data_IF_559471635261
#
_entry.id   IF_559471635261
#
_cell.length_a   1.000
_cell.length_b   1.000
_cell.length_c   1.000
_cell.angle_alpha   90.00
_cell.angle_beta   90.00
_cell.angle_gamma   90.00
#
_symmetry.space_group_name_H-M   'P 1'
#
loop_
_entity.id
_entity.type
_entity.pdbx_description
1 polymer ?
#
# COMPACT_ATOMS: atom_id res chain seq x y z
N UNK A 1 -37.35 11.27 -14.88
CA UNK A 1 -35.90 12.06 -14.72
C UNK A 1 -35.59 13.12 -15.55
N UNK A 2 -34.95 14.03 -15.20
CA UNK A 2 -35.08 15.17 -16.19
C UNK A 2 -33.13 14.76 -16.67
N UNK A 3 -33.82 14.79 -18.08
CA UNK A 3 -32.29 14.44 -19.14
C UNK A 3 -31.64 15.50 -18.95
N UNK A 4 -30.25 15.42 -18.31
CA UNK A 4 -29.77 16.34 -18.39
C UNK A 4 -28.72 16.63 -19.31
N UNK A 5 -29.47 15.83 -20.73
CA UNK A 5 -28.32 16.43 -21.94
C UNK A 5 -28.83 16.93 -22.43
N UNK A 6 -30.07 17.24 -22.19
CA UNK A 6 -31.36 17.98 -23.38
C UNK A 6 -31.30 19.90 -22.73
N UNK A 7 -30.52 19.60 -21.47
CA UNK A 7 -30.33 21.11 -20.78
C UNK A 7 -29.48 21.89 -22.09
N UNK A 8 -30.38 23.07 -22.37
CA UNK A 8 -29.37 23.91 -22.80
C UNK A 8 -28.95 24.75 -22.01
N UNK A 9 -27.25 24.70 -21.89
CA UNK A 9 -26.65 25.34 -20.32
C UNK A 9 -26.10 26.85 -21.27
N UNK A 10 -26.50 27.23 -22.39
CA UNK A 10 -26.25 28.39 -22.54
C UNK A 10 -26.38 29.97 -21.61
N UNK A 11 -27.72 29.44 -20.77
CA UNK A 11 -28.43 30.50 -20.11
C UNK A 11 -27.34 30.62 -18.47
N UNK A 12 -26.38 29.81 -18.60
CA UNK A 12 -25.44 29.27 -16.76
C UNK A 12 -24.31 29.96 -17.07
N UNK A 13 -24.32 31.40 -17.39
CA UNK A 13 -22.66 32.18 -17.52
C UNK A 13 -21.71 30.87 -18.89
N UNK A 14 -20.61 31.73 -19.45
CA UNK A 14 -20.02 31.72 -20.43
C UNK A 14 -19.46 30.57 -21.05
N UNK A 15 -19.45 29.23 -20.60
CA UNK A 15 -19.05 28.25 -20.55
C UNK A 15 -19.60 26.80 -20.05
N UNK A 16 -20.81 26.60 -21.60
CA UNK A 16 -21.63 25.46 -21.54
C UNK A 16 -20.74 24.10 -21.37
N UNK A 17 -19.23 24.05 -21.67
CA UNK A 17 -18.31 22.76 -21.53
C UNK A 17 -18.15 22.32 -20.46
N UNK A 18 -18.33 23.03 -19.22
CA UNK A 18 -18.06 22.59 -17.74
C UNK A 18 -19.40 22.17 -17.21
N UNK A 19 -20.94 22.74 -17.99
CA UNK A 19 -21.87 22.12 -17.45
C UNK A 19 -22.21 21.04 -17.87
N UNK A 20 -22.14 20.65 -19.42
CA UNK A 20 -22.06 19.61 -19.70
C UNK A 20 -20.91 18.43 -19.33
N UNK A 21 -20.12 18.75 -19.00
CA UNK A 21 -19.06 18.00 -18.02
C UNK A 21 -19.73 17.22 -17.08
N UNK A 22 -19.94 18.59 -16.36
CA UNK A 22 -20.38 18.36 -15.19
C UNK A 22 -21.78 17.30 -15.04
N UNK A 23 -22.49 17.83 -15.78
CA UNK A 23 -23.89 16.87 -15.96
C UNK A 23 -23.65 15.28 -16.37
N UNK A 24 -23.03 15.05 -16.95
CA UNK A 24 -22.51 13.84 -17.44
C UNK A 24 -21.95 13.01 -16.30
N UNK A 25 -21.18 13.61 -15.45
CA UNK A 25 -20.91 12.60 -14.46
C UNK A 25 -21.54 13.06 -12.66
N UNK A 26 -23.13 13.61 -12.75
CA UNK A 26 -23.54 12.90 -11.93
C UNK A 26 -25.08 12.27 -12.43
N UNK A 27 -24.45 11.55 -11.18
CA UNK A 27 -25.77 10.15 -11.12
C UNK A 27 -26.86 10.35 -10.08
N UNK A 28 -28.16 10.36 -10.44
CA UNK A 28 -29.02 9.93 -8.92
C UNK A 28 -28.66 8.28 -8.32
N UNK A 29 -28.29 8.61 -6.94
CA UNK A 29 -28.11 7.04 -6.27
C UNK A 29 -29.15 6.16 -6.19
N UNK A 30 -30.08 6.75 -6.77
CA UNK A 30 -31.63 5.59 -6.72
C UNK A 30 -31.65 4.79 -7.41
N UNK A 31 -30.88 3.66 -7.74
CA UNK A 31 -31.06 2.66 -8.98
C UNK A 31 -31.24 1.38 -8.25
N UNK A 32 -32.29 0.59 -8.49
CA UNK A 32 -33.64 -0.20 -8.28
C UNK A 32 -31.96 -1.28 -8.78
N UNK A 33 -32.12 -2.40 -8.27
CA UNK A 33 -30.76 -3.52 -8.90
C UNK A 33 -29.43 -3.32 -9.22
N UNK A 34 -28.78 -2.10 -8.42
CA UNK A 34 -27.45 -1.71 -8.56
C UNK A 34 -26.37 -2.45 -8.11
N UNK A 35 -25.36 -3.44 -8.32
CA UNK A 35 -24.49 -4.13 -7.92
C UNK A 35 -23.82 -3.05 -6.89
N UNK A 36 -23.61 -3.52 -5.51
CA UNK A 36 -23.07 -2.31 -4.82
C UNK A 36 -21.44 -2.85 -4.13
N UNK A 37 -20.94 -4.05 -4.58
CA UNK A 37 -19.66 -4.80 -4.30
C UNK A 37 -18.88 -3.82 -4.67
N UNK A 38 -18.10 -4.24 -3.80
CA UNK A 38 -16.53 -3.59 -3.99
C UNK A 38 -15.65 -4.79 -5.08
N UNK A 39 -15.45 -4.38 -6.11
CA UNK A 39 -14.65 -5.28 -7.26
C UNK A 39 -13.02 -5.68 -6.50
N UNK A 40 -12.58 -6.77 -6.85
CA UNK A 40 -11.25 -7.04 -6.34
C UNK A 40 -10.25 -7.75 -7.87
N UNK A 41 -9.59 -6.80 -7.83
CA UNK A 41 -8.25 -7.82 -9.00
C UNK A 41 -7.45 -8.01 -8.95
N UNK A 42 -7.46 -8.30 -7.52
CA UNK A 42 -6.26 -9.46 -6.49
C UNK A 42 -7.08 -9.27 -4.63
N UNK A 43 -7.66 -10.37 -4.45
CA UNK A 43 -8.64 -9.84 -3.50
C UNK A 43 -7.76 -9.71 -1.92
N UNK A 44 -8.21 -8.47 -0.98
CA UNK A 44 -7.30 -8.30 -0.03
C UNK A 44 -5.91 -7.08 -0.51
N UNK A 45 -5.34 -7.47 -1.71
CA UNK A 45 -4.22 -6.87 -2.06
C UNK A 45 -3.92 -4.90 -3.51
N UNK A 46 -5.07 -5.53 -4.33
CA UNK A 46 -5.72 -4.70 -5.17
C UNK A 46 -7.09 -4.92 -5.47
N UNK A 47 -7.77 -3.67 -5.41
CA UNK A 47 -8.77 -3.52 -5.03
C UNK A 47 -9.27 -2.76 -6.84
N UNK A 48 -10.37 -2.97 -7.49
CA UNK A 48 -10.91 -1.95 -8.64
C UNK A 48 -10.42 -0.60 -8.60
N UNK A 49 -10.18 0.34 -8.96
CA UNK A 49 -10.65 1.83 -9.69
C UNK A 49 -9.92 2.28 -8.23
N UNK A 50 -8.76 1.75 -7.35
CA UNK A 50 -8.33 2.29 -6.51
C UNK A 50 -6.75 2.89 -6.35
N UNK A 51 -6.67 4.05 -6.04
CA UNK A 51 -5.14 4.61 -5.68
C UNK A 51 -4.58 3.17 -4.77
N UNK A 52 -3.63 2.94 -5.05
CA UNK A 52 -3.06 1.98 -4.48
C UNK A 52 -1.30 2.38 -4.15
N UNK A 53 -1.42 2.84 -2.76
CA UNK A 53 0.48 3.52 -2.79
C UNK A 53 1.13 1.84 -2.09
N UNK A 54 2.40 1.24 -2.65
CA UNK A 54 3.00 0.07 -2.28
C UNK A 54 4.49 0.85 -1.63
N UNK A 55 4.44 1.21 -0.58
CA UNK A 55 5.57 2.24 0.26
C UNK A 55 6.72 1.13 1.47
N UNK A 56 7.86 2.11 1.54
CA UNK A 56 9.00 1.26 2.25
C UNK A 56 10.46 1.28 2.33
N UNK A 57 11.29 1.22 3.02
CA UNK A 57 12.88 1.61 2.82
C UNK A 57 13.38 1.51 1.80
N UNK A 58 14.48 2.14 1.24
CA UNK A 58 15.25 1.68 0.41
C UNK A 58 15.43 0.04 0.69
N UNK A 59 15.72 -0.46 -0.88
CA UNK A 59 16.30 -2.02 -0.88
C UNK A 59 15.28 -3.20 -0.01
N UNK A 60 14.11 -2.79 0.27
CA UNK A 60 13.11 -3.30 1.11
C UNK A 60 12.58 -4.76 -0.26
N UNK A 61 12.56 -4.36 -1.24
CA UNK A 61 12.21 -5.10 -2.49
C UNK A 61 10.84 -4.47 -2.72
N UNK A 62 10.29 -3.03 -2.92
CA UNK A 62 8.85 -2.90 -3.21
C UNK A 62 8.91 -2.82 -4.63
N UNK A 63 9.95 -2.56 -5.58
CA UNK A 63 9.98 -3.06 -7.03
C UNK A 63 9.76 -4.63 -7.50
N UNK A 64 10.30 -5.30 -7.01
CA UNK A 64 10.21 -6.94 -6.76
C UNK A 64 8.92 -6.92 -6.22
N UNK A 65 8.09 -6.83 -5.77
CA UNK A 65 6.79 -6.93 -5.12
C UNK A 65 6.03 -6.24 -6.09
N UNK A 66 5.87 -5.03 -6.64
CA UNK A 66 4.91 -4.80 -7.14
C UNK A 66 5.14 -5.88 -8.71
N UNK A 67 6.32 -6.23 -9.35
CA UNK A 67 6.92 -6.90 -10.27
C UNK A 67 5.77 -8.89 -9.95
N UNK A 68 5.96 -8.86 -9.20
CA UNK A 68 5.31 -9.91 -8.71
C UNK A 68 3.40 -9.99 -8.84
N UNK A 69 3.16 -8.82 -8.14
CA UNK A 69 1.54 -8.47 -8.39
C UNK A 69 1.19 -8.06 -10.07
N UNK A 70 2.46 -7.67 -10.77
CA UNK A 70 2.15 -7.34 -12.05
C UNK A 70 1.78 -8.67 -12.73
N UNK A 71 2.77 -9.37 -12.64
CA UNK A 71 3.16 -11.16 -13.32
C UNK A 71 2.14 -11.66 -13.04
N UNK A 72 1.78 -11.48 -11.60
CA UNK A 72 0.38 -12.43 -11.27
C UNK A 72 -1.13 -12.15 -11.58
N UNK A 73 -1.57 -10.75 -11.80
CA UNK A 73 -2.51 -10.21 -12.17
C UNK A 73 -2.89 -10.57 -13.68
N UNK A 74 -1.34 -10.59 -14.67
CA UNK A 74 -1.03 -10.36 -15.72
C UNK A 74 -1.69 -12.06 -16.02
N UNK A 75 -0.94 -12.80 -15.20
CA UNK A 75 -1.18 -14.68 -15.31
C UNK A 75 -2.76 -15.16 -15.19
N UNK A 76 -3.19 -14.33 -13.78
CA UNK A 76 -4.14 -14.77 -13.49
C UNK A 76 -3.61 -15.95 -12.70
N UNK A 77 -2.90 -15.55 -11.79
CA UNK A 77 -1.99 -16.65 -10.84
C UNK A 77 -2.71 -16.25 -9.29
N UNK A 78 -3.12 -17.14 -8.93
CA UNK A 78 -3.29 -17.11 -6.74
C UNK A 78 -2.48 -16.07 -6.11
N UNK A 79 -2.95 -15.68 -5.49
CA UNK A 79 -2.08 -14.81 -4.29
C UNK A 79 -2.81 -14.95 -2.95
N UNK A 80 -2.10 -15.06 -1.74
CA UNK A 80 -2.19 -15.54 -0.64
C UNK A 80 -3.71 -16.50 0.02
N UNK A 81 -3.78 -17.39 -0.82
CA UNK A 81 -4.92 -17.83 -0.97
C UNK A 81 -5.95 -17.78 -1.17
N UNK A 82 -5.79 -16.14 -1.93
CA UNK A 82 -7.39 -15.98 -2.68
C UNK A 82 -6.83 -15.84 -4.15
N UNK A 83 -8.07 -16.65 -4.88
CA UNK A 83 -7.98 -16.79 -6.62
C UNK A 83 -8.51 -15.43 -6.87
N UNK A 84 -7.54 -15.35 -8.19
CA UNK A 84 -7.76 -14.32 -8.82
C UNK A 84 -9.16 -14.36 -9.83
N UNK A 85 -10.11 -13.40 -9.81
CA UNK A 85 -11.61 -13.44 -10.53
C UNK A 85 -11.24 -13.03 -12.07
N UNK A 86 -10.48 -12.46 -12.58
CA UNK A 86 -10.04 -12.72 -14.05
C UNK A 86 -8.31 -12.56 -14.13
N UNK A 87 -7.79 -12.44 -15.30
CA UNK A 87 -6.37 -11.57 -15.88
C UNK A 87 -6.63 -10.44 -16.00
N UNK A 88 -5.90 -9.68 -15.83
CA UNK A 88 -5.73 -8.27 -15.90
C UNK A 88 -4.46 -7.70 -16.70
N UNK A 89 -4.42 -6.73 -17.83
CA UNK A 89 -4.11 -5.70 -18.52
C UNK A 89 -3.64 -4.99 -17.66
N UNK A 90 -1.94 -5.16 -18.07
CA UNK A 90 -1.22 -4.14 -16.77
C UNK A 90 -0.43 -3.50 -17.84
N UNK A 91 -0.18 -2.10 -17.28
CA UNK A 91 0.84 -1.01 -17.97
C UNK A 91 1.82 -0.48 -16.53
N UNK A 92 2.98 -1.14 -16.87
CA UNK A 92 4.69 -0.85 -15.89
C UNK A 92 5.12 0.16 -15.98
N UNK A 93 5.20 1.68 -16.07
CA UNK A 93 5.93 2.60 -16.04
C UNK A 93 7.16 2.47 -15.45
N UNK A 94 7.70 1.81 -16.08
CA UNK A 94 9.53 1.69 -15.56
C UNK A 94 10.20 3.45 -15.32
N UNK A 95 9.86 4.10 -14.72
CA UNK A 95 10.38 5.64 -14.23
C UNK A 95 11.94 5.66 -14.09
N UNK A 96 12.22 4.54 -13.61
CA UNK A 96 13.99 4.21 -13.36
C UNK A 96 14.66 3.37 -14.03
N UNK A 97 14.43 2.59 -14.48
CA UNK A 97 15.24 1.20 -15.44
C UNK A 97 14.56 -0.03 -15.64
N UNK A 98 13.91 0.47 -17.04
CA UNK A 98 12.63 -0.95 -17.82
C UNK A 98 13.55 -1.70 -17.90
N UNK A 99 14.70 -1.93 -18.20
CA UNK A 99 15.74 -3.13 -18.46
C UNK A 99 15.65 -4.00 -17.05
N UNK A 100 15.58 -4.07 -16.29
CA UNK A 100 15.85 -4.51 -14.51
C UNK A 100 14.22 -4.84 -14.56
N UNK A 101 12.93 -4.10 -14.77
CA UNK A 101 11.74 -4.58 -14.61
C UNK A 101 11.73 -6.07 -15.83
N UNK A 102 11.72 -5.61 -17.04
CA UNK A 102 11.48 -6.98 -18.07
C UNK A 102 12.39 -8.17 -17.55
N UNK A 103 13.57 -7.98 -16.81
CA UNK A 103 14.63 -8.90 -16.61
C UNK A 103 13.42 -9.54 -15.50
N UNK A 104 13.16 -8.96 -14.49
CA UNK A 104 12.11 -9.42 -13.32
C UNK A 104 10.78 -10.02 -13.98
N UNK A 105 10.27 -9.71 -14.84
CA UNK A 105 9.00 -10.53 -15.29
C UNK A 105 9.88 -11.50 -16.03
N UNK A 106 10.92 -11.25 -17.21
CA UNK A 106 11.67 -13.04 -17.45
C UNK A 106 11.52 -13.89 -16.18
N UNK A 107 12.41 -13.17 -15.29
CA UNK A 107 12.50 -14.04 -14.19
C UNK A 107 11.30 -15.02 -13.56
N UNK A 108 10.49 -14.05 -13.28
CA UNK A 108 8.97 -14.69 -12.85
C UNK A 108 8.31 -15.52 -13.90
N UNK A 109 8.46 -15.74 -15.11
CA UNK A 109 7.89 -16.31 -15.96
C UNK A 109 8.37 -17.52 -15.92
N UNK A 110 10.03 -17.70 -16.06
CA UNK A 110 11.10 -18.96 -15.68
C UNK A 110 10.61 -19.62 -14.90
N UNK A 111 11.05 -18.50 -13.37
CA UNK A 111 10.33 -19.85 -12.00
C UNK A 111 9.23 -20.24 -12.17
N UNK A 112 8.05 -19.71 -12.39
CA UNK A 112 7.01 -20.21 -12.37
C UNK A 112 6.30 -21.12 -14.01
N UNK A 113 7.32 -21.63 -14.38
CA UNK A 113 7.04 -22.17 -15.74
C UNK A 113 5.83 -21.49 -16.97
N UNK A 114 6.05 -20.56 -16.48
CA UNK A 114 5.38 -19.91 -17.37
C UNK A 114 5.50 -19.10 -19.10
N UNK A 115 4.48 -19.03 -19.95
CA UNK A 115 4.50 -18.10 -21.36
C UNK A 115 4.72 -16.72 -21.07
N UNK A 116 5.17 -16.00 -22.15
CA UNK A 116 5.60 -14.43 -22.41
C UNK A 116 4.31 -14.23 -22.16
N UNK A 117 4.47 -13.12 -21.47
CA UNK A 117 2.97 -12.16 -21.62
C UNK A 117 2.96 -11.08 -22.71
N UNK A 118 1.37 -11.03 -23.46
CA UNK A 118 0.98 -10.18 -24.38
C UNK A 118 0.04 -9.38 -23.80
N UNK A 119 -0.23 -9.48 -22.34
CA UNK A 119 -0.87 -8.54 -21.97
C UNK A 119 -0.36 -7.23 -20.51
N UNK A 120 0.95 -7.69 -20.70
CA UNK A 120 1.56 -6.39 -19.81
C UNK A 120 2.52 -5.37 -20.88
N UNK A 121 2.40 -4.18 -20.77
CA UNK A 121 3.69 -3.50 -21.38
C UNK A 121 4.36 -2.70 -20.61
N UNK A 122 5.51 -2.31 -20.46
CA UNK A 122 6.57 -1.83 -20.13
C UNK A 122 6.44 -0.33 -20.62
N UNK A 123 6.73 0.90 -20.10
CA UNK A 123 6.89 1.84 -20.28
C UNK A 123 7.75 2.10 -20.01
N UNK A 124 9.36 3.12 -20.81
CA UNK A 124 10.65 3.64 -20.51
C UNK A 124 10.36 5.10 -21.04
N UNK A 125 9.67 5.33 -20.84
CA UNK A 125 9.55 7.00 -21.36
C UNK A 125 9.69 7.91 -20.05
N UNK A 126 9.69 8.96 -20.23
CA UNK A 126 9.79 10.27 -19.48
C UNK A 126 8.19 9.93 -18.82
N UNK A 127 8.11 10.39 -17.70
CA UNK A 127 6.83 11.02 -17.24
C UNK A 127 7.18 12.38 -15.90
N UNK A 128 6.62 13.52 -16.62
CA UNK A 128 6.22 13.78 -15.16
C UNK A 128 4.28 14.16 -14.61
N UNK A 129 4.25 13.31 -13.00
CA UNK A 129 2.82 13.10 -12.83
C UNK A 129 2.32 14.86 -12.20
N UNK A 130 3.09 15.85 -12.54
CA UNK A 130 2.31 16.84 -11.95
C UNK A 130 1.73 17.71 -13.55
N UNK A 131 2.60 17.02 -14.57
CA UNK A 131 2.15 17.60 -16.12
C UNK A 131 0.49 17.10 -16.29
N UNK A 132 -0.67 17.95 -16.61
CA UNK A 132 -1.87 17.63 -16.87
C UNK A 132 -1.73 16.92 -17.96
N UNK A 133 -2.76 15.54 -17.66
CA UNK A 133 -2.82 14.44 -19.00
C UNK A 133 -1.60 13.66 -19.46
N UNK A 134 -0.13 13.70 -18.42
CA UNK A 134 0.89 13.30 -19.23
C UNK A 134 0.57 11.33 -18.72
N UNK A 135 -0.02 10.92 -17.94
CA UNK A 135 -0.53 9.94 -17.40
C UNK A 135 -1.69 9.16 -18.21
N UNK A 136 -2.35 10.06 -18.39
CA UNK A 136 -3.77 10.07 -19.77
C UNK A 136 -3.14 9.70 -20.78
N UNK A 137 -2.40 10.36 -21.21
CA UNK A 137 -2.25 10.16 -22.51
C UNK A 137 -1.41 8.71 -23.07
N UNK A 138 -0.28 8.37 -21.65
CA UNK A 138 0.14 7.23 -21.71
C UNK A 138 -0.32 5.45 -21.74
N UNK A 139 -2.06 5.95 -20.96
CA UNK A 139 -2.80 5.03 -20.78
C UNK A 139 -3.45 4.63 -22.00
N UNK A 140 -4.06 5.66 -22.56
CA UNK A 140 -4.70 5.87 -24.13
C UNK A 140 -3.70 5.29 -24.99
N UNK A 141 -2.72 5.29 -24.96
CA UNK A 141 -1.60 4.93 -26.16
C UNK A 141 -1.47 3.48 -25.91
N UNK A 142 -1.07 3.15 -24.78
CA UNK A 142 -1.17 2.02 -23.96
C UNK A 142 -2.55 0.81 -24.42
N UNK A 143 -3.72 1.39 -24.40
CA UNK A 143 -4.90 1.15 -24.76
C UNK A 143 -5.07 0.28 -26.20
N UNK A 144 -4.57 1.65 -27.03
CA UNK A 144 -4.53 1.43 -28.42
C UNK A 144 -3.71 0.36 -28.89
N UNK A 145 -2.98 0.50 -28.15
CA UNK A 145 -1.70 -0.52 -28.67
C UNK A 145 -1.82 -2.09 -28.31
N UNK A 146 -2.62 -2.00 -27.10
CA UNK A 146 -3.71 -3.49 -26.73
C UNK A 146 -4.66 -4.15 -27.50
N UNK A 147 -5.24 -2.90 -28.41
CA UNK A 147 -6.93 -3.09 -28.06
C UNK A 147 -7.84 -3.82 -27.29
N UNK A 148 -7.66 -2.72 -26.29
CA UNK A 148 -7.97 -3.58 -25.26
C UNK A 148 -7.44 -2.02 -23.80
N UNK A 149 -8.37 -2.20 -22.96
CA UNK A 149 -7.76 -1.15 -21.92
C UNK A 149 -7.17 -1.66 -20.97
N UNK A 150 -5.68 -1.22 -20.40
CA UNK A 150 -5.19 -1.42 -18.81
C UNK A 150 -6.29 -1.70 -17.61
N UNK A 151 -6.53 -1.96 -17.39
CA UNK A 151 -7.12 -1.92 -16.09
C UNK A 151 -6.13 -2.24 -14.92
N UNK A 152 -4.93 -2.40 -14.60
CA UNK A 152 -3.83 -1.79 -13.77
C UNK A 152 -2.64 -1.15 -14.17
N UNK A 153 -2.44 -0.12 -13.61
CA UNK A 153 -0.77 0.89 -13.72
C UNK A 153 -0.56 0.73 -12.88
N UNK A 154 1.00 0.57 -12.91
CA UNK A 154 2.18 0.73 -11.88
C UNK A 154 3.30 1.84 -12.25
N UNK A 155 3.21 2.20 -11.57
CA UNK A 155 4.51 3.65 -11.50
C UNK A 155 5.22 3.65 -10.31
N UNK A 156 6.73 2.84 -10.75
CA UNK A 156 7.66 2.67 -10.18
C UNK A 156 9.08 3.57 -10.45
N UNK A 157 9.56 4.41 -9.40
CA UNK A 157 8.75 5.10 -8.45
C UNK A 157 7.79 6.54 -8.55
N UNK A 158 7.17 7.04 -7.85
CA UNK A 158 6.79 8.06 -7.93
C UNK A 158 7.75 9.26 -7.79
N UNK A 159 8.96 9.36 -7.15
CA UNK A 159 10.32 10.11 -7.17
C UNK A 159 10.37 10.22 -8.52
N UNK A 160 11.25 9.21 -9.08
CA UNK A 160 11.58 9.36 -10.52
C UNK A 160 10.14 9.60 -11.44
N UNK A 161 8.90 9.22 -11.12
CA UNK A 161 7.74 10.03 -12.48
C UNK A 161 7.37 11.20 -11.84
N UNK A 162 8.30 12.05 -11.01
CA UNK A 162 7.80 13.87 -10.43
C UNK A 162 9.20 14.75 -11.05
N UNK A 163 8.85 15.56 -11.60
CA UNK A 163 10.45 16.73 -12.34
C UNK A 163 10.42 17.44 -10.79
N UNK A 164 9.34 17.52 -9.91
CA UNK A 164 9.53 18.41 -8.72
C UNK A 164 9.67 17.21 -7.44
N UNK A 165 10.15 17.75 -6.55
CA UNK A 165 10.37 16.96 -5.15
C UNK A 165 8.78 16.13 -4.88
N UNK A 166 8.86 15.25 -4.49
CA UNK A 166 8.03 14.44 -3.85
C UNK A 166 7.54 15.22 -2.47
N UNK A 167 8.63 16.25 -2.11
CA UNK A 167 7.92 16.87 -1.15
C UNK A 167 7.44 18.28 -0.94
N UNK A 168 7.09 18.51 -2.25
CA UNK A 168 6.56 19.86 -2.96
C UNK A 168 5.17 19.77 -2.63
N UNK A 169 4.09 20.70 -1.93
CA UNK A 169 3.16 20.40 -1.68
C UNK A 169 2.50 20.74 -3.03
N UNK A 170 2.62 21.71 -3.76
CA UNK A 170 1.62 21.67 -5.15
C UNK A 170 2.27 20.66 -6.37
N UNK A 171 3.21 20.12 -6.55
CA UNK A 171 3.84 18.96 -7.19
C UNK A 171 3.02 17.83 -6.81
N UNK A 172 2.96 17.26 -5.12
CA UNK A 172 2.27 16.50 -5.13
C UNK A 172 0.52 16.56 -5.10
N UNK A 173 0.25 17.86 -4.82
CA UNK A 173 -1.35 17.88 -5.16
C UNK A 173 -1.48 17.83 -6.58
N UNK A 174 -0.76 18.29 -7.76
CA UNK A 174 -1.02 18.07 -8.80
C UNK A 174 -0.82 16.65 -9.28
N UNK A 175 0.36 15.58 -8.82
CA UNK A 175 0.08 14.23 -8.87
C UNK A 175 -0.84 13.48 -8.45
N UNK A 176 -1.42 13.89 -7.03
CA UNK A 176 -2.73 13.26 -6.54
C UNK A 176 -3.58 13.59 -7.48
N UNK A 177 -3.62 14.70 -7.91
CA UNK A 177 -4.98 14.70 -8.51
C UNK A 177 -4.73 14.15 -10.41
N UNK A 178 -3.65 13.94 -10.80
CA UNK A 178 -3.44 12.90 -11.94
C UNK A 178 -3.38 11.69 -11.85
N UNK A 179 -2.96 11.46 -10.66
CA UNK A 179 -3.39 9.72 -10.54
C UNK A 179 -4.82 9.54 -10.01
N UNK A 180 -5.56 10.01 -9.07
CA UNK A 180 -7.02 10.39 -8.59
C UNK A 180 -8.05 9.94 -9.86
N UNK A 181 -7.57 11.06 -10.68
CA UNK A 181 -7.99 10.70 -12.26
C UNK A 181 -8.02 9.82 -12.90
N UNK A 182 -6.50 9.14 -13.11
CA UNK A 182 -6.45 7.82 -13.89
C UNK A 182 -7.20 6.89 -13.29
N UNK A 183 -7.85 6.68 -12.10
CA UNK A 183 -8.03 5.56 -11.51
C UNK A 183 -10.04 5.66 -12.39
N UNK A 184 -10.28 6.77 -12.79
CA UNK A 184 -11.48 7.09 -14.02
C UNK A 184 -11.15 6.48 -14.94
N UNK A 185 -10.05 6.36 -15.53
CA UNK A 185 -9.94 6.00 -16.97
C UNK A 185 -9.86 4.69 -17.20
N UNK A 186 -11.06 4.12 -17.56
CA UNK A 186 -11.20 2.20 -17.59
C UNK A 186 -12.17 2.10 -18.42
N UNK A 187 -12.65 0.54 -18.36
CA UNK A 187 -13.48 -0.21 -19.26
C UNK A 187 -15.11 0.70 -18.76
N UNK A 188 -15.81 0.12 -19.62
CA UNK A 188 -17.54 -0.40 -19.66
C UNK A 188 -17.63 -1.73 -20.06
N UNK A 189 -17.55 -2.96 -18.72
CA UNK A 189 -17.96 -4.10 -18.87
C UNK A 189 -19.18 -4.36 -18.23
N UNK A 190 -20.18 -4.81 -18.90
CA UNK A 190 -21.82 -5.39 -18.01
C UNK A 190 -22.49 -4.42 -17.94
N UNK A 191 -22.38 -2.91 -18.39
CA UNK A 191 -23.53 -1.79 -17.97
C UNK A 191 -22.49 -1.31 -16.48
N UNK A 192 -21.32 -2.11 -16.47
CA UNK A 192 -20.33 -1.01 -15.15
C UNK A 192 -19.29 -0.26 -15.81
N UNK A 193 -19.06 1.12 -15.00
CA UNK A 193 -17.29 1.54 -15.43
C UNK A 193 -16.58 0.59 -14.36
N UNK A 194 -15.79 -0.28 -14.97
CA UNK A 194 -14.68 -0.17 -13.78
C UNK A 194 -13.32 0.39 -14.63
N UNK A 195 -12.83 1.29 -13.87
CA UNK A 195 -11.58 2.34 -14.10
C UNK A 195 -10.13 1.29 -13.82
N UNK A 196 -9.46 2.17 -14.28
CA UNK A 196 -7.70 1.48 -13.76
C UNK A 196 -7.70 1.52 -12.30
N UNK A 197 -6.94 0.58 -11.91
CA UNK A 197 -6.46 0.85 -10.50
C UNK A 197 -4.65 1.19 -11.02
N UNK A 198 -4.67 2.29 -9.62
CA UNK A 198 -3.11 2.79 -10.00
C UNK A 198 -2.75 2.38 -8.98
N UNK A 199 -1.46 1.87 -8.81
CA UNK A 199 -0.41 1.71 -7.97
C UNK A 199 0.53 2.47 -8.26
N UNK A 200 1.23 2.99 -7.15
CA UNK A 200 2.45 3.69 -7.06
C UNK A 200 3.29 3.31 -5.83
N UNK A 201 4.89 2.95 -6.72
CA UNK A 201 5.45 2.80 -5.54
C UNK A 201 6.80 3.99 -5.04
N UNK A 202 6.43 4.00 -3.45
CA UNK A 202 6.96 5.43 -2.96
C UNK A 202 8.00 5.22 -1.81
N UNK A 203 8.62 5.78 -1.36
CA UNK A 203 9.42 5.47 -0.09
C UNK A 203 9.39 5.97 0.82
N UNK A 204 9.56 5.37 2.19
CA UNK A 204 9.55 5.41 3.56
C UNK A 204 10.96 6.99 3.61
N UNK A 205 10.41 8.12 4.63
CA UNK A 205 11.63 9.05 4.99
C UNK A 205 12.97 8.18 5.46
N UNK A 206 13.89 8.75 5.42
CA UNK A 206 15.23 7.96 6.03
C UNK A 206 15.07 8.08 7.89
N UNK A 207 14.28 9.19 8.07
CA UNK A 207 13.92 8.99 9.33
C UNK A 207 13.63 7.45 10.19
N UNK A 208 13.28 6.83 9.64
CA UNK A 208 12.86 5.18 10.06
C UNK A 208 10.97 5.01 10.15
N UNK A 209 10.46 6.16 10.22
CA UNK A 209 8.95 6.15 10.43
C UNK A 209 8.48 5.56 8.98
N UNK A 210 7.61 4.55 9.61
CA UNK A 210 6.73 3.66 9.18
C UNK A 210 5.42 4.25 7.92
N UNK A 211 5.15 5.74 7.86
CA UNK A 211 4.82 6.41 7.03
C UNK A 211 5.63 6.69 5.56
N UNK A 212 4.46 7.08 4.86
CA UNK A 212 5.18 7.26 3.36
C UNK A 212 6.08 8.90 3.40
N UNK A 213 7.30 8.69 2.51
CA UNK A 213 7.81 9.82 2.43
C UNK A 213 6.77 11.63 1.71
N UNK A 214 7.49 12.54 2.16
CA UNK A 214 6.37 13.63 1.69
C UNK A 214 4.98 14.19 2.56
N UNK A 215 4.59 15.03 1.98
CA UNK A 215 3.67 15.50 2.96
C UNK A 215 2.38 14.60 2.86
N UNK A 216 1.56 14.50 3.77
CA UNK A 216 0.98 13.65 4.01
C UNK A 216 -0.52 13.76 2.94
N UNK A 217 -0.70 14.22 1.67
CA UNK A 217 -1.30 14.13 0.62
C UNK A 217 -1.88 12.61 0.26
N UNK A 218 -0.25 12.40 -0.70
CA UNK A 218 -0.77 10.70 -1.02
C UNK A 218 -1.86 9.72 -0.10
N UNK A 219 -1.08 9.78 1.16
CA UNK A 219 -1.45 8.65 2.06
C UNK A 219 -2.77 9.13 2.54
N UNK A 220 -3.18 10.61 2.31
CA UNK A 220 -4.46 10.49 2.42
C UNK A 220 -5.62 10.56 1.03
N UNK A 221 -5.20 10.71 0.51
CA UNK A 221 -5.57 10.15 -1.21
C UNK A 221 -5.49 9.02 -1.66
N UNK A 222 -4.46 7.99 -0.76
CA UNK A 222 -4.65 6.24 -1.46
C UNK A 222 -5.86 5.89 -0.61
N UNK A 223 -6.33 4.94 -1.53
CA UNK A 223 -7.72 3.90 -1.08
C UNK A 223 -6.71 2.90 -0.23
N UNK A 224 -6.11 2.24 -0.84
CA UNK A 224 -5.09 1.33 0.03
C UNK A 224 -3.43 2.11 0.01
N UNK A 225 -2.93 1.09 1.04
CA UNK A 225 -1.84 1.15 0.92
C UNK A 225 -0.68 0.35 1.81
N UNK A 226 0.15 -0.25 1.27
CA UNK A 226 1.10 -1.80 1.27
C UNK A 226 2.28 -1.80 1.77
N UNK A 227 2.81 -1.36 3.21
CA UNK A 227 4.21 -1.42 3.55
C UNK A 227 5.07 -2.73 3.42
N UNK A 228 6.07 -2.52 2.56
CA UNK A 228 7.53 -3.13 2.49
C UNK A 228 7.91 -3.29 3.54
N UNK A 229 8.43 -3.85 4.38
CA UNK A 229 9.94 -3.69 5.20
C UNK A 229 10.29 -5.58 4.94
N UNK A 230 11.81 -5.41 5.22
CA UNK A 230 13.05 -6.47 5.35
C UNK A 230 13.51 -6.07 6.44
N UNK A 231 13.94 -8.08 6.67
CA UNK A 231 14.40 -7.71 8.03
C UNK A 231 15.53 -8.68 7.74
N UNK A 232 16.66 -8.61 7.52
CA UNK A 232 17.45 -9.86 7.47
C UNK A 232 17.01 -10.30 5.95
N UNK A 233 16.57 -11.22 5.46
CA UNK A 233 16.49 -12.15 4.03
C UNK A 233 15.07 -12.31 4.06
N UNK A 234 13.82 -11.99 4.88
CA UNK A 234 12.89 -12.17 4.87
C UNK A 234 11.89 -10.79 4.63
N UNK A 235 11.45 -10.39 3.63
CA UNK A 235 10.63 -9.30 3.83
C UNK A 235 9.32 -9.49 4.18
N UNK A 236 8.33 -8.89 4.66
CA UNK A 236 6.85 -8.89 4.97
C UNK A 236 6.77 -7.63 4.13
N UNK A 237 5.32 -8.12 3.03
CA UNK A 237 4.35 -7.29 3.13
C UNK A 237 3.14 -7.09 3.51
N UNK A 238 2.13 -5.84 4.38
CA UNK A 238 1.28 -5.39 4.94
C UNK A 238 0.59 -4.55 4.65
N UNK A 239 -0.65 -4.44 4.49
CA UNK A 239 -2.02 -4.07 3.96
C UNK A 239 -1.98 -2.68 5.12
N UNK A 240 -1.34 -1.56 5.40
CA UNK A 240 -1.56 -0.57 6.60
C UNK A 240 -2.92 0.20 5.98
N UNK A 241 -3.59 0.74 5.00
CA UNK A 241 -4.77 1.42 4.90
C UNK A 241 -5.42 0.74 3.98
N UNK A 242 -6.99 0.35 3.96
CA UNK A 242 -7.97 0.06 3.41
C UNK A 242 -8.88 0.97 3.66
N UNK A 243 -9.83 1.11 3.16
CA UNK A 243 -10.73 1.89 3.29
C UNK A 243 -11.92 1.14 3.63
N UNK A 244 -12.28 0.07 2.39
CA UNK A 244 -13.75 -0.99 2.14
C UNK A 244 -13.25 -1.33 3.54
N UNK A 245 -12.33 -2.50 4.20
CA UNK A 245 -12.30 -3.42 5.17
C UNK A 245 -11.39 -2.68 6.27
N UNK A 246 -11.83 -3.94 7.22
CA UNK A 246 -10.84 -3.39 8.56
C UNK A 246 -9.77 -4.89 8.48
N UNK A 247 -9.67 -5.57 6.95
CA UNK A 247 -8.49 -7.01 7.19
C UNK A 247 -7.29 -5.84 7.03
N UNK A 248 -6.27 -6.43 7.40
CA UNK A 248 -5.36 -5.84 7.04
C UNK A 248 -4.54 -7.47 6.75
N UNK A 249 -4.29 -7.63 5.81
CA UNK A 249 -3.66 -9.06 5.57
C UNK A 249 -1.79 -8.71 5.35
N UNK A 250 -0.94 -9.31 5.74
CA UNK A 250 0.15 -9.74 5.68
C UNK A 250 0.64 -10.80 4.99
N UNK A 251 1.65 -11.03 4.43
CA UNK A 251 2.42 -11.88 3.77
C UNK A 251 3.83 -11.61 3.57
N UNK A 252 4.80 -13.02 3.88
CA UNK A 252 5.99 -13.04 4.34
C UNK A 252 6.67 -13.43 3.15
N UNK A 253 7.56 -13.17 2.24
CA UNK A 253 8.60 -14.03 1.24
C UNK A 253 10.12 -13.70 1.41
N UNK A 254 10.91 -14.45 0.31
CA UNK A 254 12.22 -13.90 0.40
C UNK A 254 11.96 -13.79 -1.36
N UNK A 255 12.95 -13.27 -1.22
CA UNK A 255 14.20 -13.11 -2.75
C UNK A 255 15.00 -14.00 -3.12
N UNK A 256 14.91 -15.14 -4.34
CA UNK A 256 15.30 -15.72 -4.88
C UNK A 256 15.97 -15.26 -5.96
N UNK A 257 17.23 -15.85 -6.28
CA UNK A 257 17.84 -15.34 -7.39
C UNK A 257 17.57 -15.96 -8.44
N UNK A 258 17.14 -15.46 -9.71
CA UNK A 258 16.85 -16.73 -11.31
C UNK A 258 17.82 -16.31 -11.92
N UNK A 259 18.69 -16.88 -12.82
CA UNK A 259 19.68 -16.98 -13.69
C UNK A 259 18.45 -17.26 -15.09
N UNK A 260 18.71 -16.12 -15.86
CA UNK A 260 18.02 -15.65 -17.09
C UNK A 260 19.39 -15.92 -18.20
N UNK A 261 20.21 -15.71 -17.94
CA UNK A 261 21.09 -15.71 -19.44
C UNK A 261 22.75 -15.84 -18.45
N UNK A 262 23.33 -16.77 -19.08
CA UNK A 262 24.97 -16.69 -19.04
C UNK A 262 25.58 -16.48 -20.33
N UNK A 263 26.59 -15.01 -20.30
CA UNK A 263 27.72 -14.85 -21.56
C UNK A 263 29.04 -14.94 -20.70
N UNK A 264 30.28 -15.69 -21.18
CA UNK A 264 31.79 -15.14 -21.09
C UNK A 264 31.59 -15.68 -19.20
N UNK A 265 30.96 -16.39 -18.59
CA UNK A 265 31.11 -16.68 -17.29
C UNK A 265 29.95 -15.79 -16.65
N UNK A 266 29.48 -14.74 -16.76
CA UNK A 266 29.39 -13.93 -16.31
C UNK A 266 27.37 -14.38 -16.36
N UNK A 267 26.44 -14.52 -15.46
CA UNK A 267 25.38 -14.85 -15.50
C UNK A 267 24.44 -12.81 -15.16
N UNK A 268 23.45 -12.88 -16.12
CA UNK A 268 22.43 -12.54 -16.03
C UNK A 268 21.26 -12.69 -15.25
N UNK A 269 21.10 -12.38 -13.76
CA UNK A 269 19.75 -12.42 -12.76
C UNK A 269 18.87 -11.56 -12.45
N UNK A 270 17.89 -12.20 -11.94
CA UNK A 270 16.92 -11.01 -12.01
C UNK A 270 16.18 -11.59 -10.46
N UNK A 271 15.97 -11.21 -9.20
CA UNK A 271 15.27 -11.67 -8.58
C UNK A 271 13.63 -12.12 -8.93
N UNK A 272 12.73 -13.42 -7.69
CA UNK A 272 11.90 -13.58 -7.73
C UNK A 272 11.18 -13.50 -6.14
N UNK A 273 9.66 -13.33 -5.88
CA UNK A 273 9.23 -13.61 -4.61
C UNK A 273 8.72 -15.45 -4.28
N UNK A 274 9.38 -15.78 -3.12
CA UNK A 274 9.31 -17.42 -2.67
C UNK A 274 8.16 -16.65 -1.44
N UNK A 275 6.92 -17.14 -1.63
CA UNK A 275 6.48 -17.44 0.19
C UNK A 275 7.38 -18.10 0.67
N UNK A 276 7.53 -17.65 2.30
CA UNK A 276 8.22 -18.00 3.17
C UNK A 276 7.45 -18.08 4.35
N UNK A 277 7.43 -18.68 5.60
CA UNK A 277 7.33 -19.11 6.78
C UNK A 277 7.42 -17.34 7.67
N UNK A 278 6.74 -16.53 8.06
CA UNK A 278 7.00 -15.29 8.92
C UNK A 278 8.51 -15.57 9.91
N UNK A 279 9.35 -14.52 10.09
CA UNK A 279 10.14 -14.69 10.50
C UNK A 279 9.67 -15.68 11.74
N UNK A 280 10.94 -17.19 12.09
CA UNK A 280 9.94 -17.43 13.37
C UNK A 280 10.66 -16.36 14.85
N UNK A 281 9.92 -16.15 15.54
CA UNK A 281 9.70 -15.60 16.48
C UNK A 281 10.46 -16.36 17.18
N UNK A 282 11.92 -16.93 16.90
CA UNK A 282 12.61 -17.67 17.95
C UNK A 282 13.57 -16.80 18.05
N UNK A 283 12.80 -15.85 18.57
CA UNK A 283 13.79 -15.26 19.44
C UNK A 283 14.08 -15.72 21.00
N UNK A 284 14.53 -16.13 21.57
CA UNK A 284 14.90 -16.47 22.87
C UNK A 284 14.63 -15.07 23.66
N UNK A 285 13.99 -14.57 24.89
CA UNK A 285 13.58 -13.55 25.26
C UNK A 285 14.56 -12.64 26.09
N UNK A 286 16.03 -12.56 25.44
CA UNK A 286 17.07 -11.85 25.62
C UNK A 286 17.35 -10.83 24.84
N UNK A 287 16.12 -10.41 24.26
CA UNK A 287 16.80 -8.49 23.70
C UNK A 287 15.60 -8.13 23.29
N UNK A 288 14.47 -8.43 23.41
CA UNK A 288 13.07 -6.82 24.05
C UNK A 288 13.89 -6.26 24.68
N UNK A 289 14.29 -5.02 24.12
CA UNK A 289 14.76 -3.97 25.39
C UNK A 289 15.11 -4.11 26.73
N UNK A 290 16.04 -3.84 27.63
CA UNK A 290 15.52 -3.37 28.68
C UNK A 290 14.19 -2.29 29.58
N UNK A 291 14.46 -1.40 28.19
CA UNK A 291 13.04 -0.90 28.24
C UNK A 291 11.40 -1.34 28.07
N UNK A 292 11.72 -2.17 27.29
CA UNK A 292 10.20 -3.02 27.03
C UNK A 292 10.19 -3.81 28.42
N UNK A 293 11.20 -4.43 28.94
CA UNK A 293 10.97 -5.38 29.80
C UNK A 293 10.31 -4.84 31.29
N UNK A 294 11.31 -2.96 31.49
CA UNK A 294 10.93 -2.58 32.46
C UNK A 294 9.53 -1.72 32.40
N UNK A 295 9.36 -1.30 31.34
CA UNK A 295 7.68 -1.14 31.00
C UNK A 295 6.23 -1.70 31.07
N UNK A 296 6.79 -3.24 31.30
CA UNK A 296 5.52 -4.40 31.30
C UNK A 296 5.55 -5.20 32.48
N UNK A 297 6.93 -4.79 33.08
CA UNK A 297 6.96 -5.02 34.59
C UNK A 297 6.05 -3.63 35.04
N UNK A 298 6.47 -2.67 34.95
CA UNK A 298 5.95 -1.74 35.72
C UNK A 298 4.50 -1.66 35.71
N UNK A 299 3.93 -1.97 34.65
CA UNK A 299 2.82 -2.26 33.89
C UNK A 299 1.61 -3.14 35.08
N UNK A 300 2.44 -4.33 35.15
CA UNK A 300 1.73 -5.62 35.54
C UNK A 300 2.09 -5.38 37.13
N UNK A 301 3.11 -4.60 37.82
CA UNK A 301 2.72 -4.24 39.14
C UNK A 301 1.31 -3.28 39.40
N UNK A 302 1.44 -2.35 38.34
CA UNK A 302 -0.09 -1.94 38.62
C UNK A 302 -1.14 -1.98 38.62
N UNK A 303 -0.98 -3.27 37.55
CA UNK A 303 -2.63 -4.20 37.62
C UNK A 303 -2.65 -4.82 38.43
N UNK A 304 -1.77 -5.47 39.29
CA UNK A 304 -1.20 -6.12 40.39
C UNK A 304 -2.06 -5.77 41.19
N UNK A 305 -1.64 -4.34 41.47
CA UNK A 305 -2.44 -3.48 42.84
C UNK A 305 -3.53 -3.07 42.46
N UNK A 306 -4.12 -2.83 41.49
CA UNK A 306 -5.74 -3.01 41.01
C UNK A 306 -6.10 -4.17 40.78
N UNK A 307 -5.97 -4.70 41.87
CA UNK A 307 -6.74 -6.41 42.18
C UNK A 307 -7.34 -7.06 40.59
N UNK A 308 -5.56 -7.49 39.94
CA UNK A 308 -5.76 -7.94 38.39
C UNK A 308 -6.85 -7.38 37.73
N UNK A 309 -7.28 -6.41 37.61
CA UNK A 309 -8.23 -5.28 37.04
C UNK A 309 -7.48 -4.25 35.99
N UNK A 310 -7.40 -3.95 34.42
CA UNK A 310 -7.32 -2.45 33.69
C UNK A 310 -7.18 -1.25 34.48
N UNK A 311 -6.04 -0.74 34.40
CA UNK A 311 -5.36 0.50 34.87
C UNK A 311 -6.02 1.84 34.49
N UNK A 312 -6.47 2.95 34.86
CA UNK A 312 -6.41 4.35 34.05
C UNK A 312 -5.04 4.16 33.64
N UNK A 313 -4.72 5.53 32.94
CA UNK A 313 -3.62 6.22 32.21
C UNK A 313 -3.10 7.12 33.79
N UNK A 314 -3.68 7.15 34.71
CA UNK A 314 -2.87 8.17 35.76
C UNK A 314 -2.35 6.87 36.83
N UNK A 315 -3.73 5.77 37.06
CA UNK A 315 -2.92 5.03 38.10
C UNK A 315 -1.66 4.11 36.89
N UNK A 316 -1.59 4.19 36.17
CA UNK A 316 0.09 3.52 35.60
C UNK A 316 0.94 4.64 35.47
N UNK A 317 0.42 5.63 35.20
CA UNK A 317 1.50 6.96 35.57
C UNK A 317 1.93 7.12 36.75
N UNK A 318 1.03 7.17 37.55
CA UNK A 318 1.61 6.67 38.80
C UNK A 318 2.69 5.90 39.85
N UNK A 319 2.23 4.74 39.38
CA UNK A 319 3.27 3.48 38.74
C UNK A 319 4.53 3.58 38.55
N UNK A 320 4.47 4.20 37.34
CA UNK A 320 5.78 4.69 36.58
C UNK A 320 6.63 5.98 37.87
N UNK A 321 6.36 6.44 38.33
CA UNK A 321 6.33 7.73 38.95
C UNK A 321 7.49 7.22 40.15
N UNK A 322 6.21 6.05 41.15
CA UNK A 322 6.92 5.87 41.91
C UNK A 322 8.08 4.29 41.82
N UNK A 323 8.05 3.85 40.82
CA UNK A 323 9.29 3.09 39.85
C UNK A 323 10.40 3.82 39.64
N UNK A 324 10.10 5.68 39.61
CA UNK A 324 11.27 6.22 39.19
C UNK A 324 12.03 6.36 40.22
N UNK A 325 11.49 6.46 41.16
CA UNK A 325 12.01 6.84 42.38
C UNK A 325 12.26 8.69 42.70
N UNK A 326 13.89 8.98 43.25
CA UNK A 326 13.69 10.85 43.58
C UNK A 326 14.27 11.12 42.25
N UNK A 327 13.48 11.19 41.24
CA UNK A 327 13.70 11.57 39.77
C UNK A 327 13.14 12.93 39.86
N UNK A 328 13.96 14.43 39.22
CA UNK A 328 12.83 15.42 38.36
C UNK A 328 11.78 15.02 37.53
N UNK A 329 10.92 15.51 38.28
CA UNK A 329 9.08 15.39 37.17
C UNK A 329 9.40 15.77 35.61
N UNK A 330 10.20 15.92 35.29
CA UNK A 330 10.57 16.26 33.84
C UNK A 330 10.60 14.80 33.35
N UNK A 331 11.79 14.31 34.01
CA UNK A 331 12.33 12.77 33.58
C UNK A 331 11.20 12.03 33.92
N UNK A 332 10.64 12.04 35.08
CA UNK A 332 9.65 10.89 35.12
C UNK A 332 8.07 10.79 34.17
N UNK A 333 7.87 12.10 33.57
CA UNK A 333 7.07 12.35 32.58
C UNK A 333 7.57 12.00 31.46
N UNK A 334 8.96 12.03 30.77
CA UNK A 334 9.74 11.85 29.47
C UNK A 334 9.66 10.18 29.61
N UNK A 335 9.90 9.35 30.98
CA UNK A 335 9.97 8.39 31.32
C UNK A 335 8.63 7.41 30.76
N UNK A 336 7.32 7.58 31.32
CA UNK A 336 5.84 7.54 30.93
C UNK A 336 5.88 7.37 29.41
N UNK A 337 6.16 8.63 28.76
CA UNK A 337 5.97 8.46 27.53
C UNK A 337 6.41 7.84 26.79
N UNK A 338 8.03 7.42 26.84
CA UNK A 338 8.73 6.43 26.28
C UNK A 338 7.82 4.76 26.86
N UNK A 339 7.70 4.30 27.77
CA UNK A 339 6.74 3.12 28.42
C UNK A 339 5.38 3.11 27.27
N UNK A 340 5.09 4.13 27.21
CA UNK A 340 3.25 3.91 26.57
C UNK A 340 4.01 3.85 25.28
N UNK A 341 5.11 4.38 24.55
CA UNK A 341 4.92 3.92 23.03
C UNK A 341 5.73 2.91 22.91
N UNK A 342 6.30 2.36 23.99
CA UNK A 342 7.02 1.16 23.90
C UNK A 342 6.19 0.09 24.08
N UNK A 343 4.46 0.19 24.54
CA UNK A 343 4.10 -1.10 24.84
C UNK A 343 2.79 -1.14 23.77
N UNK A 344 2.38 0.22 23.01
CA UNK A 344 1.44 0.48 22.13
C UNK A 344 1.09 -0.77 21.29
N UNK A 345 1.69 -0.78 20.30
CA UNK A 345 1.30 -1.68 19.30
C UNK A 345 1.59 -3.24 19.88
N UNK A 346 2.55 -3.76 20.73
CA UNK A 346 2.64 -5.38 20.68
C UNK A 346 2.22 -5.75 21.89
N UNK A 347 1.81 -5.01 23.00
CA UNK A 347 1.27 -5.93 24.35
C UNK A 347 0.64 -5.12 25.11
N UNK A 348 -0.46 -3.93 24.82
CA UNK A 348 -1.37 -3.06 25.60
C UNK A 348 -2.62 -3.50 24.40
N UNK A 349 -4.01 -3.41 25.49
CA UNK A 349 -5.27 -3.49 25.26
C UNK A 349 -5.82 -2.26 25.69
N UNK A 350 -6.54 -1.61 25.24
CA UNK A 350 -7.64 -0.13 26.02
C UNK A 350 -9.08 -0.66 25.71
N UNK A 351 -9.10 -0.78 26.92
CA UNK A 351 -11.03 -1.16 27.05
C UNK A 351 -11.47 -0.01 27.63
N UNK A 352 -11.76 0.72 27.14
CA UNK A 352 -13.00 1.46 27.83
C UNK A 352 -12.21 2.88 28.62
N UNK A 353 -11.25 3.24 28.09
CA UNK A 353 -9.83 4.21 28.42
C UNK A 353 -8.76 3.64 29.63
N UNK A 354 -9.03 2.40 29.89
CA UNK A 354 -8.17 1.12 30.57
C UNK A 354 -6.88 0.35 29.96
N UNK A 355 -6.35 0.60 30.40
CA UNK A 355 -4.93 -0.33 29.98
C UNK A 355 -4.61 -1.60 30.55
N UNK A 356 -4.64 -2.41 29.88
CA UNK A 356 -4.10 -4.01 30.37
C UNK A 356 -3.04 -4.45 29.38
N UNK A 357 -2.51 -5.75 29.52
CA UNK A 357 -1.23 -7.00 28.85
C UNK A 357 -1.85 -7.97 28.70
N UNK A 358 -1.92 -7.75 27.13
CA UNK A 358 -3.00 -9.00 26.51
C UNK A 358 -2.15 -10.86 26.60
N UNK A 359 -3.28 -11.34 26.82
CA UNK A 359 -2.95 -12.87 27.15
C UNK A 359 -1.73 -13.09 25.48
N UNK A 360 -0.66 -13.71 25.88
CA UNK A 360 -0.31 -14.76 24.86
C UNK A 360 -1.54 -15.63 24.35
N UNK A 361 -1.78 -15.38 22.92
CA UNK A 361 -2.64 -16.02 21.72
C UNK A 361 -2.05 -17.86 22.23
N UNK A 362 -2.86 -18.13 23.33
CA UNK A 362 -2.45 -19.90 23.99
C UNK A 362 -3.25 -20.08 21.99
N UNK A 363 -2.41 -21.09 21.57
CA UNK A 363 -2.45 -22.08 20.40
C UNK A 363 -4.25 -22.38 20.66
N UNK A 364 -4.32 -22.36 19.36
CA UNK A 364 -4.87 -23.78 18.60
C UNK A 364 -5.98 -24.24 19.52
N UNK A 365 -7.83 -24.59 19.75
CA UNK A 365 -8.45 -25.52 19.47
C UNK A 365 -9.12 -25.22 18.45
#
# INVERSE_FOLDING_TARGET
MTNLSSVDWSDFDTDQNLYSEISSNLKIHNREGRDIRKYWRMPGWVATNDLLVIYGPSEAGKSVFAVDVTCRLAAGLDFDGGTLPYRSNVLYIAAERAGQVERRIDAFIKHHDGEPFDNVLVYDGPIDLAEPYALRAILRTANLMLDDSIEVVVIDTLAAAMSVSDSSPDGMARAVFNLTDATRCGNFHDGQTFGCTVVVVHHTPVSGEKRMRGGGQLQAAADMSILITRKRDVSTAQVMKNNESADRPIRTYRMETVTLAEHDGIATTAPVLVPCAPPSVTKPLQKASRAIGEATAVLRAAIAANDNAPVTEDQWRAAVYEAAGDIKDGTKRQRFSRQRAALTDEFLIEIDGKFDLRPALQSVT
#
